data_IF_299901046332
#
_entry.id   IF_299901046332
#
_cell.length_a   1.000
_cell.length_b   1.000
_cell.length_c   1.000
_cell.angle_alpha   90.00
_cell.angle_beta   90.00
_cell.angle_gamma   90.00
#
_symmetry.space_group_name_H-M   'P 1'
#
loop_
_entity.id
_entity.type
_entity.pdbx_description
1 polymer ?
#
# COMPACT_ATOMS: atom_id res chain seq x y z
N UNK A 1 95.40 -36.88 -4.73
CA UNK A 1 94.99 -38.19 -5.07
C UNK A 1 94.71 -37.72 -6.46
N UNK A 2 95.39 -37.92 -7.30
CA UNK A 2 95.65 -37.47 -8.83
C UNK A 2 94.72 -36.41 -9.36
N UNK A 3 95.34 -35.15 -10.03
CA UNK A 3 96.58 -35.56 -10.74
C UNK A 3 95.50 -36.03 -12.25
N UNK A 4 95.43 -35.26 -13.25
CA UNK A 4 96.30 -35.07 -14.45
C UNK A 4 95.49 -33.99 -15.53
N UNK A 5 96.13 -32.85 -15.65
CA UNK A 5 96.84 -32.60 -17.22
C UNK A 5 95.61 -32.39 -18.23
N UNK A 6 96.16 -30.74 -18.72
CA UNK A 6 96.52 -30.38 -19.97
C UNK A 6 96.00 -30.51 -21.18
N UNK A 7 95.52 -29.50 -22.51
CA UNK A 7 96.89 -28.43 -22.93
C UNK A 7 96.53 -27.77 -23.87
N UNK A 8 96.74 -26.40 -23.57
CA UNK A 8 97.66 -26.01 -24.74
C UNK A 8 97.00 -25.73 -26.48
N UNK A 9 96.38 -24.49 -26.55
CA UNK A 9 98.00 -23.90 -27.52
C UNK A 9 97.58 -22.62 -28.01
N UNK A 10 98.32 -21.49 -28.45
CA UNK A 10 98.78 -20.28 -28.72
C UNK A 10 97.69 -19.95 -30.32
N UNK A 11 98.24 -18.44 -30.76
CA UNK A 11 98.65 -17.77 -32.05
C UNK A 11 97.18 -17.31 -32.45
N UNK A 12 97.25 -16.36 -33.26
CA UNK A 12 97.82 -15.13 -33.41
C UNK A 12 97.15 -13.90 -34.71
N UNK A 13 97.11 -12.95 -34.45
CA UNK A 13 97.44 -11.42 -34.97
C UNK A 13 96.22 -11.11 -35.93
N UNK A 14 95.56 -9.73 -35.29
CA UNK A 14 95.33 -8.49 -36.23
C UNK A 14 94.40 -8.66 -37.49
N UNK A 15 94.09 -7.85 -38.38
CA UNK A 15 93.19 -6.30 -37.71
C UNK A 15 91.94 -6.01 -38.36
N UNK A 16 91.80 -4.38 -37.77
CA UNK A 16 90.66 -3.66 -38.55
C UNK A 16 89.45 -3.81 -39.19
N UNK A 17 88.52 -3.25 -38.53
CA UNK A 17 87.61 -2.39 -38.79
C UNK A 17 87.10 -1.28 -38.05
N UNK A 18 86.92 0.04 -38.32
CA UNK A 18 86.57 1.24 -37.84
C UNK A 18 84.85 1.02 -38.16
N UNK A 19 83.91 0.87 -37.34
CA UNK A 19 82.99 1.03 -37.56
C UNK A 19 81.35 0.74 -36.25
N UNK A 20 82.11 1.44 -34.90
CA UNK A 20 81.78 1.29 -33.78
C UNK A 20 81.66 2.71 -32.98
N UNK A 21 81.09 3.43 -33.25
CA UNK A 21 80.86 4.60 -32.56
C UNK A 21 79.38 5.73 -32.22
N UNK A 22 78.55 5.28 -33.22
CA UNK A 22 77.28 5.78 -33.38
C UNK A 22 75.74 4.98 -33.19
N UNK A 23 76.01 3.95 -32.26
CA UNK A 23 74.75 3.18 -31.98
C UNK A 23 73.89 4.06 -30.32
N UNK A 24 74.60 4.51 -29.45
CA UNK A 24 73.93 4.99 -28.18
C UNK A 24 73.02 5.84 -28.18
N UNK A 25 72.36 6.35 -29.71
CA UNK A 25 71.96 8.12 -29.49
C UNK A 25 70.59 7.73 -30.38
N UNK A 26 70.63 6.47 -31.09
CA UNK A 26 69.29 5.95 -31.83
C UNK A 26 68.43 5.41 -31.23
N UNK A 27 69.11 4.27 -29.51
CA UNK A 27 68.55 3.53 -29.40
C UNK A 27 67.49 4.25 -28.10
N UNK A 28 68.34 5.68 -28.00
CA UNK A 28 67.37 6.56 -26.49
C UNK A 28 66.14 7.09 -27.43
N UNK A 29 66.62 7.55 -28.77
CA UNK A 29 65.07 8.41 -29.11
C UNK A 29 64.36 7.14 -29.44
N UNK A 30 64.58 6.31 -30.09
CA UNK A 30 63.06 4.86 -30.02
C UNK A 30 62.43 4.93 -28.23
N UNK A 31 63.42 4.88 -27.78
CA UNK A 31 62.22 4.53 -26.36
C UNK A 31 61.73 5.66 -25.37
N UNK A 32 62.72 7.19 -26.25
CA UNK A 32 61.87 8.11 -25.37
C UNK A 32 60.56 8.33 -26.62
N UNK A 33 60.66 8.45 -27.90
CA UNK A 33 59.48 8.36 -28.97
C UNK A 33 58.41 7.33 -28.37
N UNK A 34 58.80 6.06 -28.12
CA UNK A 34 57.89 4.59 -27.70
C UNK A 34 57.32 5.15 -26.21
N UNK A 35 58.12 6.14 -25.32
CA UNK A 35 57.18 6.25 -24.16
C UNK A 35 56.33 7.69 -24.58
N UNK A 36 56.42 8.50 -25.02
CA UNK A 36 55.36 9.82 -25.10
C UNK A 36 54.42 8.89 -26.03
N UNK A 37 54.50 7.82 -26.85
CA UNK A 37 53.44 7.57 -27.57
C UNK A 37 52.63 6.79 -26.52
N UNK A 38 52.84 6.39 -25.63
CA UNK A 38 52.74 5.37 -24.66
C UNK A 38 52.06 6.22 -24.07
N UNK A 39 52.36 7.29 -23.40
CA UNK A 39 52.00 8.55 -22.77
C UNK A 39 50.43 8.76 -23.10
N UNK A 40 50.98 9.27 -24.38
CA UNK A 40 49.58 10.10 -24.92
C UNK A 40 48.80 8.61 -25.16
N UNK A 41 48.47 7.48 -25.33
CA UNK A 41 47.99 6.76 -25.78
C UNK A 41 47.27 5.92 -24.06
N UNK A 42 47.96 6.78 -23.02
CA UNK A 42 46.97 6.15 -21.96
C UNK A 42 46.85 7.67 -21.44
N UNK A 43 46.68 8.60 -22.40
CA UNK A 43 45.68 9.58 -21.70
C UNK A 43 44.96 9.76 -23.12
N UNK A 44 44.73 9.05 -23.99
CA UNK A 44 43.34 8.50 -24.97
C UNK A 44 42.91 7.55 -24.59
N UNK A 45 43.21 6.59 -23.51
CA UNK A 45 42.60 5.59 -22.95
C UNK A 45 41.72 5.75 -21.98
N UNK A 46 41.90 6.83 -21.35
CA UNK A 46 41.27 8.05 -20.29
C UNK A 46 40.74 9.25 -20.75
N UNK A 47 40.19 8.48 -22.09
CA UNK A 47 38.78 9.55 -22.71
C UNK A 47 38.25 10.71 -21.61
N UNK A 48 37.76 11.83 -21.79
CA UNK A 48 37.35 12.80 -20.95
C UNK A 48 36.13 11.70 -20.12
N UNK A 49 36.48 11.92 -18.59
CA UNK A 49 35.58 10.59 -18.11
C UNK A 49 34.24 11.32 -18.41
N UNK A 50 33.35 10.14 -18.67
CA UNK A 50 32.05 10.60 -19.15
C UNK A 50 31.64 11.33 -18.27
N UNK A 51 31.35 12.75 -18.13
CA UNK A 51 30.34 13.58 -17.14
C UNK A 51 28.87 12.63 -17.09
N UNK A 52 28.59 11.75 -15.86
CA UNK A 52 27.58 11.00 -15.62
C UNK A 52 26.53 11.99 -16.02
N UNK A 53 25.55 11.75 -17.46
CA UNK A 53 24.48 12.40 -17.33
C UNK A 53 23.56 13.08 -16.02
N UNK A 54 23.59 13.84 -15.83
CA UNK A 54 22.56 14.23 -14.51
C UNK A 54 21.90 13.50 -14.21
N UNK A 55 21.28 12.97 -13.01
CA UNK A 55 20.07 11.49 -12.73
C UNK A 55 19.26 12.43 -13.03
N UNK A 56 18.34 11.13 -13.74
CA UNK A 56 17.01 11.67 -14.31
C UNK A 56 16.43 12.59 -13.33
N UNK A 57 14.91 13.02 -13.08
CA UNK A 57 14.04 13.61 -11.93
C UNK A 57 13.68 12.65 -11.72
N UNK A 58 12.70 12.76 -10.71
CA UNK A 58 11.99 11.19 -9.62
C UNK A 58 10.87 11.01 -10.64
N UNK A 59 10.38 9.83 -10.75
CA UNK A 59 9.54 9.66 -11.49
C UNK A 59 7.87 10.48 -11.59
N UNK A 60 7.75 10.77 -12.50
CA UNK A 60 6.28 11.91 -12.69
C UNK A 60 5.07 10.62 -12.52
N UNK A 61 4.68 10.10 -11.22
CA UNK A 61 3.38 8.84 -10.93
C UNK A 61 2.53 9.72 -9.84
N UNK A 62 1.32 9.21 -10.24
CA UNK A 62 -0.08 9.55 -9.87
C UNK A 62 -1.04 8.64 -9.66
N UNK A 63 -1.78 8.53 -8.39
CA UNK A 63 -3.04 7.54 -8.70
C UNK A 63 -3.64 7.77 -9.61
N UNK A 64 -4.44 7.03 -10.79
CA UNK A 64 -5.38 6.86 -11.64
C UNK A 64 -6.42 7.12 -10.56
N UNK A 65 -7.45 7.83 -11.49
CA UNK A 65 -9.17 7.93 -10.24
C UNK A 65 -9.70 6.33 -10.20
N UNK A 66 -9.28 5.84 -10.88
CA UNK A 66 -10.26 4.71 -11.15
C UNK A 66 -9.72 3.69 -9.43
N UNK A 67 -8.27 4.13 -8.71
CA UNK A 67 -8.16 3.31 -7.64
C UNK A 67 -8.84 4.23 -6.67
N UNK A 68 -9.41 4.61 -6.31
CA UNK A 68 -10.45 5.34 -5.42
C UNK A 68 -11.84 5.04 -5.31
N UNK A 69 -11.83 3.86 -5.65
CA UNK A 69 -13.34 2.85 -5.87
C UNK A 69 -14.20 3.63 -6.61
N UNK A 70 -15.35 3.08 -7.10
CA UNK A 70 -16.67 3.77 -7.71
C UNK A 70 -16.84 5.10 -7.28
N UNK A 71 -17.03 5.46 -6.21
CA UNK A 71 -17.01 6.77 -5.24
C UNK A 71 -16.07 7.50 -5.67
N UNK A 72 -15.51 7.09 -5.58
CA UNK A 72 -13.37 7.76 -5.98
C UNK A 72 -13.13 8.23 -4.73
N UNK A 73 -13.61 7.88 -3.67
CA UNK A 73 -13.54 8.23 -2.73
C UNK A 73 -12.92 7.61 -1.43
N UNK A 74 -12.63 6.30 -2.18
CA UNK A 74 -12.05 5.12 -0.98
C UNK A 74 -10.47 5.32 -0.50
N UNK A 75 -9.54 5.66 0.13
CA UNK A 75 -8.69 5.90 0.48
C UNK A 75 -7.72 4.65 1.11
N UNK A 76 -8.90 3.64 1.77
CA UNK A 76 -7.50 2.62 1.67
C UNK A 76 -7.81 1.26 1.07
N UNK A 77 -6.97 0.55 0.95
CA UNK A 77 -7.25 -0.52 0.21
C UNK A 77 -6.63 -1.81 0.77
N UNK A 78 -7.44 -2.80 1.13
CA UNK A 78 -7.43 -4.25 1.66
C UNK A 78 -6.55 -5.65 1.06
N UNK A 79 -5.60 -6.38 1.48
CA UNK A 79 -5.25 -7.52 0.53
C UNK A 79 -4.49 -8.21 1.94
N UNK A 80 -4.69 -9.59 1.75
CA UNK A 80 -3.85 -10.78 2.49
C UNK A 80 -1.94 -10.64 2.28
N UNK A 81 -1.50 -10.52 3.07
CA UNK A 81 0.15 -10.97 2.84
C UNK A 81 0.46 -11.57 1.06
N UNK A 82 1.17 -11.46 0.64
CA UNK A 82 1.73 -12.01 -0.54
C UNK A 82 0.51 -11.61 -1.36
N UNK A 83 -0.68 -11.03 -2.05
CA UNK A 83 -1.85 -11.29 -2.23
C UNK A 83 -1.14 -10.43 -3.81
N UNK A 84 -1.84 -10.20 -4.66
CA UNK A 84 -1.72 -9.76 -5.98
C UNK A 84 -2.96 -8.06 -5.89
N UNK A 85 -2.25 -6.95 -5.96
CA UNK A 85 -2.88 -5.48 -5.30
C UNK A 85 -2.86 -4.84 -6.71
N UNK A 86 -4.15 -4.87 -7.22
CA UNK A 86 -4.01 -3.55 -8.55
C UNK A 86 -4.06 -2.19 -7.63
N UNK A 87 -2.89 -1.50 -8.16
CA UNK A 87 -2.78 -0.41 -7.78
C UNK A 87 -2.74 0.53 -8.96
N UNK A 88 -3.48 1.24 -9.76
CA UNK A 88 -4.08 1.68 -10.88
C UNK A 88 -3.00 3.00 -10.90
N UNK A 89 -2.05 3.36 -11.67
CA UNK A 89 -1.11 4.74 -11.89
C UNK A 89 -1.04 5.18 -13.13
N UNK A 90 -1.13 6.51 -13.07
CA UNK A 90 -0.46 7.52 -14.05
C UNK A 90 0.83 7.36 -14.23
N UNK A 91 2.02 6.88 -15.14
CA UNK A 91 3.08 6.90 -15.15
C UNK A 91 3.82 7.66 -16.31
N UNK A 92 4.40 8.86 -15.98
CA UNK A 92 4.99 9.27 -17.07
C UNK A 92 6.87 9.11 -16.98
N UNK A 93 6.84 7.93 -17.15
CA UNK A 93 7.94 6.73 -17.29
C UNK A 93 7.88 5.44 -18.56
N UNK A 94 8.84 4.77 -18.58
CA UNK A 94 8.72 3.81 -19.58
C UNK A 94 8.25 2.77 -18.00
N UNK A 95 7.79 1.64 -18.06
CA UNK A 95 7.37 1.01 -16.79
C UNK A 95 8.54 0.22 -16.36
N UNK A 96 9.51 0.27 -17.45
CA UNK A 96 10.79 -0.51 -17.21
C UNK A 96 12.08 0.20 -16.52
N UNK A 97 11.72 1.28 -16.59
CA UNK A 97 12.45 2.64 -16.28
C UNK A 97 12.01 2.69 -14.87
N UNK A 98 11.34 2.21 -13.82
CA UNK A 98 11.03 2.19 -12.56
C UNK A 98 10.71 1.01 -11.90
N UNK A 99 11.30 1.18 -10.60
CA UNK A 99 10.84 0.35 -9.56
C UNK A 99 9.71 0.50 -8.59
N UNK A 100 8.97 -0.11 -8.06
CA UNK A 100 7.71 -0.17 -7.02
C UNK A 100 8.21 -0.66 -6.10
N UNK A 101 8.07 0.24 -4.67
CA UNK A 101 8.31 -0.12 -3.29
C UNK A 101 7.57 0.12 -2.12
N UNK A 102 7.07 -0.52 -1.22
CA UNK A 102 6.11 -0.64 -0.20
C UNK A 102 6.98 0.50 1.04
N UNK A 103 6.09 1.11 1.86
CA UNK A 103 6.78 1.71 2.39
C UNK A 103 5.80 1.95 3.93
N UNK A 104 6.09 1.09 4.67
CA UNK A 104 5.84 1.09 5.98
C UNK A 104 5.18 2.33 6.90
N UNK A 105 3.74 2.47 7.24
CA UNK A 105 3.65 3.50 7.78
C UNK A 105 3.87 3.23 9.47
N UNK A 106 4.29 4.22 10.13
CA UNK A 106 4.67 4.20 11.59
C UNK A 106 6.31 3.89 12.37
N UNK A 107 7.37 3.23 11.29
CA UNK A 107 8.58 2.91 11.57
C UNK A 107 9.23 3.63 10.53
N UNK A 108 10.72 4.00 11.65
CA UNK A 108 12.11 4.38 10.53
C UNK A 108 12.46 2.82 10.11
N UNK A 109 12.05 2.51 8.75
CA UNK A 109 12.32 1.10 7.75
C UNK A 109 13.55 0.88 8.16
N UNK A 110 13.35 -0.32 7.98
CA UNK A 110 14.01 -1.45 7.12
C UNK A 110 13.38 -2.26 6.91
N UNK A 111 13.17 -2.54 5.16
CA UNK A 111 13.41 -3.85 4.49
C UNK A 111 12.12 -4.85 4.80
N UNK A 112 11.19 -4.87 3.88
CA UNK A 112 10.90 -5.92 2.94
C UNK A 112 9.88 -5.00 1.60
N UNK A 113 10.66 -4.41 1.13
CA UNK A 113 10.58 -3.22 -0.46
C UNK A 113 10.06 -4.62 -1.61
N UNK A 114 9.01 -5.11 -1.60
CA UNK A 114 8.74 -5.81 -2.79
C UNK A 114 9.27 -5.28 -3.86
N UNK A 115 9.89 -5.16 -4.52
CA UNK A 115 10.32 -4.93 -6.11
C UNK A 115 9.97 -5.22 -7.18
N UNK A 116 8.45 -5.15 -7.42
CA UNK A 116 7.96 -5.43 -8.73
C UNK A 116 8.28 -4.84 -9.87
N UNK A 117 8.45 -5.58 -11.44
CA UNK A 117 8.38 -4.98 -12.40
C UNK A 117 6.92 -5.16 -12.91
N UNK A 118 6.30 -3.66 -13.19
CA UNK A 118 5.31 -3.92 -14.36
C UNK A 118 3.86 -4.32 -13.72
N UNK A 119 2.98 -3.34 -13.31
CA UNK A 119 1.17 -2.88 -13.32
C UNK A 119 0.49 -4.35 -12.39
N UNK A 120 0.59 -5.18 -11.80
CA UNK A 120 0.45 -5.78 -10.45
C UNK A 120 1.38 -5.80 -9.42
N UNK A 121 0.85 -5.23 -8.06
CA UNK A 121 1.82 -4.96 -7.31
C UNK A 121 1.66 -6.36 -6.39
N UNK A 122 2.70 -7.10 -5.32
CA UNK A 122 2.52 -8.04 -4.39
C UNK A 122 2.27 -7.02 -3.53
N UNK A 123 1.47 -7.64 -2.11
CA UNK A 123 1.61 -7.25 -1.12
C UNK A 123 2.27 -7.54 -0.62
N UNK A 124 3.36 -6.53 0.63
CA UNK A 124 4.25 -7.05 1.49
C UNK A 124 3.55 -8.41 2.51
N UNK A 125 4.88 -9.33 2.85
CA UNK A 125 4.42 -10.79 3.94
C UNK A 125 3.92 -9.92 4.83
N UNK A 126 4.67 -8.77 6.07
CA UNK A 126 3.86 -8.77 6.85
C UNK A 126 2.88 -7.93 6.61
N UNK A 127 1.91 -8.11 8.09
CA UNK A 127 0.80 -6.99 8.08
C UNK A 127 0.84 -5.66 8.83
N UNK A 128 0.33 -4.64 7.93
CA UNK A 128 0.23 -3.44 8.79
C UNK A 128 -0.05 -2.00 7.57
N UNK A 129 0.02 -1.15 7.69
CA UNK A 129 -0.15 0.10 6.80
C UNK A 129 0.65 0.21 6.04
N UNK A 130 0.87 0.51 4.67
CA UNK A 130 1.79 1.04 3.22
C UNK A 130 1.50 1.93 2.40
N UNK A 131 2.31 2.87 2.39
CA UNK A 131 2.42 3.84 0.81
C UNK A 131 3.23 3.49 -0.10
N UNK A 132 2.64 3.10 -1.54
CA UNK A 132 3.90 2.96 -2.57
C UNK A 132 4.40 4.06 -3.05
N UNK A 133 5.73 3.87 -3.30
CA UNK A 133 6.68 4.56 -3.63
C UNK A 133 7.51 4.35 -5.52
N UNK A 134 7.20 4.77 -6.51
CA UNK A 134 7.51 5.20 -7.45
C UNK A 134 9.39 5.48 -7.31
N UNK A 135 9.78 4.71 -8.01
CA UNK A 135 11.88 4.73 -7.74
C UNK A 135 12.34 4.95 -8.81
N UNK A 136 13.38 5.89 -9.40
CA UNK A 136 14.36 5.67 -10.24
C UNK A 136 15.49 5.91 -10.20
N UNK A 137 16.54 6.04 -10.93
CA UNK A 137 17.82 6.67 -10.16
C UNK A 137 17.79 8.06 -9.99
N UNK A 138 16.71 9.02 -10.00
CA UNK A 138 16.82 9.98 -9.68
C UNK A 138 16.00 10.57 -8.05
N UNK A 139 15.67 9.27 -7.82
CA UNK A 139 14.89 9.57 -6.34
C UNK A 139 13.57 8.78 -6.15
N UNK A 140 12.36 8.87 -5.73
CA UNK A 140 11.44 8.66 -5.45
C UNK A 140 9.92 9.30 -4.94
N UNK A 141 9.37 8.99 -6.05
CA UNK A 141 7.75 9.55 -5.85
C UNK A 141 6.77 8.79 -4.46
N UNK A 142 6.61 9.41 -3.84
CA UNK A 142 5.48 8.74 -2.77
C UNK A 142 3.93 8.51 -3.26
N UNK A 143 3.21 7.72 -3.55
CA UNK A 143 1.60 8.38 -3.57
C UNK A 143 0.91 7.79 -2.00
N UNK A 144 0.24 8.92 -1.75
CA UNK A 144 0.29 9.16 -0.34
C UNK A 144 -1.12 8.82 -0.50
N UNK A 145 -1.92 9.42 -1.40
CA UNK A 145 -3.43 9.22 -1.68
C UNK A 145 -4.51 8.02 -1.45
N UNK A 146 -3.46 7.11 -1.67
CA UNK A 146 -4.23 5.35 -1.48
C UNK A 146 -2.96 4.60 -0.41
N UNK A 147 -3.84 4.67 0.55
CA UNK A 147 -2.68 3.49 1.59
C UNK A 147 -3.38 1.89 1.42
N UNK A 148 -2.12 0.85 1.35
CA UNK A 148 -2.39 -0.80 1.33
C UNK A 148 -2.06 -1.13 2.90
N UNK A 149 -3.68 -1.35 3.14
CA UNK A 149 -3.27 -2.18 4.64
C UNK A 149 -3.28 -3.71 4.22
N UNK A 150 -2.42 -4.34 4.62
CA UNK A 150 -2.17 -5.69 4.55
C UNK A 150 -2.62 -6.30 6.11
N UNK A 151 -3.63 -7.08 5.91
CA UNK A 151 -4.35 -7.69 6.50
C UNK A 151 -3.87 -8.81 7.50
N UNK A 152 -3.52 -9.02 8.56
CA UNK A 152 -3.41 -10.10 9.48
C UNK A 152 -4.45 -10.92 9.27
N UNK A 153 -4.47 -12.24 8.61
CA UNK A 153 -5.46 -13.29 8.30
C UNK A 153 -6.15 -13.87 9.68
N UNK A 154 -7.15 -13.75 8.93
CA UNK A 154 -8.13 -14.64 10.11
C UNK A 154 -7.36 -16.33 10.65
N UNK A 155 -6.57 -16.96 10.66
CA UNK A 155 -6.51 -18.36 10.45
C UNK A 155 -5.45 -17.80 11.68
N UNK A 156 -4.80 -16.44 11.95
CA UNK A 156 -3.90 -16.17 13.12
C UNK A 156 -4.30 -16.06 14.30
N UNK A 157 -5.94 -16.03 14.20
CA UNK A 157 -6.82 -16.21 15.07
C UNK A 157 -6.81 -17.04 16.05
N UNK A 158 -6.34 -17.41 17.52
CA UNK A 158 -6.05 -18.64 18.46
C UNK A 158 -7.28 -18.60 19.13
N UNK A 159 -8.23 -20.03 18.84
CA UNK A 159 -9.43 -19.22 20.14
C UNK A 159 -10.36 -18.22 19.81
N UNK A 160 -10.40 -17.49 20.88
CA UNK A 160 -11.22 -16.33 20.70
C UNK A 160 -10.56 -14.86 21.07
N UNK A 161 -9.44 -14.98 20.23
CA UNK A 161 -8.43 -13.80 20.83
C UNK A 161 -7.23 -13.73 19.41
N UNK A 162 -7.18 -12.84 18.98
CA UNK A 162 -5.96 -12.80 17.96
C UNK A 162 -4.93 -11.66 18.66
N UNK A 163 -3.63 -11.88 18.95
CA UNK A 163 -2.27 -11.21 19.42
C UNK A 163 -2.80 -10.90 20.86
N UNK A 164 -3.96 -11.64 21.39
CA UNK A 164 -4.32 -11.19 23.26
C UNK A 164 -5.37 -10.28 22.92
N UNK A 165 -5.65 -9.77 22.21
CA UNK A 165 -7.21 -8.78 21.25
C UNK A 165 -8.38 -9.91 21.90
N UNK A 166 -9.18 -9.67 22.53
CA UNK A 166 -10.37 -10.44 22.48
C UNK A 166 -11.47 -10.09 21.82
N UNK A 167 -11.61 -11.27 20.71
CA UNK A 167 -12.38 -11.07 19.25
C UNK A 167 -13.50 -12.14 19.63
N UNK A 168 -13.65 -13.50 20.71
CA UNK A 168 -14.40 -13.96 20.62
C UNK A 168 -14.70 -14.83 18.99
N UNK A 169 -16.18 -15.37 19.14
CA UNK A 169 -16.53 -17.04 18.25
C UNK A 169 -17.38 -16.53 17.00
N UNK A 170 -16.93 -15.95 16.02
CA UNK A 170 -17.59 -16.30 15.14
C UNK A 170 -19.02 -17.70 15.09
N UNK A 171 -20.10 -17.02 14.76
CA UNK A 171 -21.07 -18.32 14.02
C UNK A 171 -20.49 -19.20 13.51
N UNK A 172 -20.06 -19.32 11.89
CA UNK A 172 -19.50 -20.04 11.63
C UNK A 172 -18.01 -20.92 12.26
N UNK A 173 -17.65 -20.51 13.03
CA UNK A 173 -16.71 -21.42 13.96
C UNK A 173 -17.28 -22.30 14.61
N UNK A 174 -18.04 -22.32 15.29
CA UNK A 174 -18.66 -23.07 15.90
C UNK A 174 -19.66 -24.47 15.60
N UNK A 175 -20.11 -24.26 14.29
CA UNK A 175 -20.96 -25.60 13.60
C UNK A 175 -20.55 -26.24 12.40
N UNK A 176 -19.30 -25.56 11.78
CA UNK A 176 -19.01 -26.22 10.55
C UNK A 176 -19.33 -25.68 9.67
N UNK A 177 -20.22 -24.51 9.70
CA UNK A 177 -20.91 -23.73 8.84
C UNK A 177 -20.14 -22.67 8.12
N UNK A 178 -19.50 -23.09 7.73
CA UNK A 178 -18.68 -22.30 6.34
C UNK A 178 -17.93 -21.30 6.03
N UNK A 179 -17.76 -20.43 5.37
CA UNK A 179 -17.05 -19.46 5.35
C UNK A 179 -17.39 -18.35 5.79
N UNK A 180 -18.29 -18.07 6.61
CA UNK A 180 -19.15 -17.06 7.09
C UNK A 180 -18.18 -16.36 8.39
N UNK A 181 -17.04 -16.21 7.82
CA UNK A 181 -15.74 -15.05 8.89
C UNK A 181 -15.31 -13.90 7.72
N UNK A 182 -14.62 -13.05 8.57
CA UNK A 182 -14.06 -11.95 7.55
C UNK A 182 -12.98 -12.27 7.03
N UNK A 183 -12.16 -11.95 6.16
CA UNK A 183 -10.71 -12.63 5.47
C UNK A 183 -9.69 -12.45 6.23
N UNK A 184 -9.72 -11.50 7.17
CA UNK A 184 -8.47 -11.48 7.90
C UNK A 184 -9.14 -9.87 8.81
N UNK A 185 -7.78 -9.23 9.63
CA UNK A 185 -8.11 -7.87 10.25
C UNK A 185 -7.19 -6.88 10.24
N UNK A 186 -7.50 -5.90 9.89
CA UNK A 186 -6.30 -4.48 10.18
C UNK A 186 -5.92 -4.66 11.56
N UNK A 187 -4.18 -4.84 11.84
CA UNK A 187 -3.62 -3.93 13.00
C UNK A 187 -3.89 -2.97 13.11
N UNK A 188 -4.23 -2.34 14.31
CA UNK A 188 -3.98 -0.98 14.21
C UNK A 188 -3.30 -0.67 15.47
N UNK A 189 -2.21 0.05 15.51
CA UNK A 189 -1.67 1.10 16.42
C UNK A 189 -2.34 1.96 16.80
N UNK A 190 -1.96 2.88 17.99
CA UNK A 190 -2.64 4.20 18.40
C UNK A 190 -2.65 5.17 17.27
N UNK A 191 -1.60 5.32 16.82
CA UNK A 191 -1.38 6.60 16.09
C UNK A 191 -2.04 6.05 14.14
N UNK A 192 -2.27 5.17 14.12
CA UNK A 192 -3.14 4.46 12.71
C UNK A 192 -4.52 4.64 12.88
N UNK A 193 -5.15 4.69 14.40
CA UNK A 193 -6.43 4.98 14.21
C UNK A 193 -7.20 6.11 13.45
N UNK A 194 -6.07 7.05 12.91
CA UNK A 194 -6.52 8.63 12.29
C UNK A 194 -6.57 8.26 10.96
N UNK A 195 -5.96 7.59 10.54
CA UNK A 195 -5.91 7.15 8.91
C UNK A 195 -6.83 6.98 8.27
N UNK A 196 -7.37 7.68 7.09
CA UNK A 196 -8.09 7.95 6.34
C UNK A 196 -8.84 6.22 5.58
N UNK A 197 -9.94 6.27 5.98
CA UNK A 197 -10.25 4.60 4.84
C UNK A 197 -10.88 5.51 4.03
N UNK A 198 -11.77 6.40 4.01
CA UNK A 198 -12.74 7.08 2.67
C UNK A 198 -12.21 8.74 2.95
N UNK A 199 -13.13 9.60 2.26
CA UNK A 199 -13.60 10.89 2.16
C UNK A 199 -14.04 11.10 3.68
N UNK A 200 -15.23 10.34 4.14
CA UNK A 200 -15.59 10.27 5.50
C UNK A 200 -15.80 9.16 6.55
N UNK A 201 -14.94 8.50 6.39
CA UNK A 201 -14.55 7.32 7.38
C UNK A 201 -12.96 7.44 7.61
N UNK A 202 -12.55 6.99 8.86
CA UNK A 202 -10.85 7.01 9.48
C UNK A 202 -11.14 5.33 10.08
N UNK A 203 -10.40 4.51 10.21
CA UNK A 203 -9.64 3.29 11.14
C UNK A 203 -10.59 3.15 12.19
N UNK A 204 -10.18 4.03 12.93
CA UNK A 204 -11.28 4.68 14.06
C UNK A 204 -12.80 4.27 14.32
N UNK A 205 -13.02 4.57 13.00
CA UNK A 205 -14.42 4.44 12.94
C UNK A 205 -15.00 3.21 13.05
N UNK A 206 -14.10 2.03 12.97
CA UNK A 206 -14.14 0.78 12.84
C UNK A 206 -13.72 -0.09 14.20
N UNK A 207 -12.78 0.53 14.79
CA UNK A 207 -12.41 -0.19 16.30
C UNK A 207 -14.09 -0.02 17.03
N UNK A 208 -13.61 -1.69 17.43
CA UNK A 208 -15.08 -1.87 18.50
C UNK A 208 -15.01 -1.34 19.93
N UNK A 209 -16.27 -0.38 20.39
CA UNK A 209 -16.42 0.36 21.60
C UNK A 209 -16.24 -0.83 22.89
N UNK A 210 -15.31 -1.71 22.81
CA UNK A 210 -15.35 -2.36 24.29
C UNK A 210 -13.94 -1.84 24.60
N UNK A 211 -14.11 -2.24 26.37
CA UNK A 211 -13.15 -2.16 27.47
C UNK A 211 -12.28 -2.25 26.96
N UNK A 212 -11.18 -2.54 25.78
CA UNK A 212 -10.29 -3.34 25.87
C UNK A 212 -9.52 -1.90 25.65
N UNK A 213 -8.19 -1.44 26.54
CA UNK A 213 -7.72 -0.46 26.29
C UNK A 213 -5.75 -0.40 25.63
N UNK A 214 -5.77 -2.16 25.66
CA UNK A 214 -4.45 -2.37 24.85
C UNK A 214 -4.33 -2.12 23.69
N UNK A 215 -3.66 -1.87 23.22
CA UNK A 215 -2.82 -1.84 21.38
C UNK A 215 -1.91 -3.03 21.21
N UNK A 216 -1.56 -3.17 19.81
CA UNK A 216 -2.66 -3.09 19.17
C UNK A 216 -4.19 -3.52 19.38
N UNK A 217 -5.37 -2.82 18.44
CA UNK A 217 -6.47 -3.11 18.41
C UNK A 217 -7.12 -3.90 16.81
N UNK A 218 -7.73 -4.41 16.85
CA UNK A 218 -8.13 -5.76 15.37
C UNK A 218 -9.14 -5.45 14.77
N UNK A 219 -9.61 -4.72 14.05
CA UNK A 219 -11.15 -4.81 13.32
C UNK A 219 -11.22 -5.32 11.58
N UNK A 220 -12.23 -6.02 11.18
CA UNK A 220 -12.37 -6.31 9.89
C UNK A 220 -13.22 -5.26 9.04
N UNK A 221 -12.80 -5.18 8.01
CA UNK A 221 -13.28 -4.32 6.94
C UNK A 221 -13.53 -4.00 5.40
N UNK A 222 -14.61 -4.03 5.04
CA UNK A 222 -14.71 -4.43 3.86
C UNK A 222 -14.44 -3.22 3.11
N UNK A 223 -13.71 -3.22 1.88
CA UNK A 223 -13.81 -1.96 0.59
C UNK A 223 -14.84 -1.77 -0.06
N UNK A 224 -16.10 -2.39 -0.01
CA UNK A 224 -17.79 -2.69 -1.00
C UNK A 224 -18.03 -1.81 0.06
N UNK A 225 -18.14 -1.97 1.50
CA UNK A 225 -18.92 -1.19 2.47
C UNK A 225 -18.45 0.57 2.36
N UNK A 226 -17.27 0.55 2.28
CA UNK A 226 -16.85 1.82 2.37
C UNK A 226 -17.01 2.55 1.03
N UNK A 227 -17.16 1.86 0.01
CA UNK A 227 -17.24 2.50 -1.27
C UNK A 227 -18.77 2.73 -1.58
N UNK A 228 -19.92 1.61 -0.82
CA UNK A 228 -21.18 2.04 -1.08
C UNK A 228 -21.46 3.20 -0.44
N UNK A 229 -20.99 3.25 0.56
CA UNK A 229 -20.85 4.80 1.76
C UNK A 229 -21.01 5.74 1.63
N UNK A 230 -19.97 5.92 0.86
CA UNK A 230 -19.59 7.28 0.02
C UNK A 230 -20.29 7.31 -1.31
N UNK A 231 -20.81 6.33 -1.71
CA UNK A 231 -21.89 6.53 -2.80
C UNK A 231 -23.47 6.98 -2.32
N UNK A 232 -23.14 6.89 -1.51
CA UNK A 232 -24.85 6.84 -0.63
C UNK A 232 -24.69 8.12 0.12
N UNK A 233 -23.61 9.08 0.55
CA UNK A 233 -23.39 10.18 0.69
C UNK A 233 -23.04 10.90 0.13
N UNK A 234 -22.45 10.87 -1.75
CA UNK A 234 -22.51 11.95 -2.72
C UNK A 234 -23.71 11.61 -3.23
N UNK A 235 -24.52 10.49 -3.24
CA UNK A 235 -26.31 10.74 -3.14
C UNK A 235 -27.02 11.77 -2.33
N UNK A 236 -26.50 11.66 -1.42
CA UNK A 236 -27.28 12.63 -0.41
C UNK A 236 -27.14 14.22 -0.46
N UNK A 237 -25.46 14.61 -0.52
CA UNK A 237 -25.18 15.44 -1.25
C UNK A 237 -25.70 16.17 -2.49
N UNK A 238 -26.15 15.17 -3.34
CA UNK A 238 -26.37 15.68 -4.39
C UNK A 238 -28.04 15.99 -4.38
N UNK A 239 -28.66 15.90 -3.06
CA UNK A 239 -29.95 16.25 -3.02
C UNK A 239 -30.03 17.78 -2.80
N UNK A 240 -28.76 18.18 -2.03
CA UNK A 240 -29.58 19.67 -1.58
C UNK A 240 -28.15 20.64 -2.39
N UNK A 241 -28.04 19.63 -3.85
CA UNK A 241 -27.24 20.55 -4.67
C UNK A 241 -28.01 22.04 -5.27
N UNK A 242 -27.06 23.45 -4.85
CA UNK A 242 -28.15 24.39 -5.23
C UNK A 242 -28.58 25.14 -3.81
N UNK A 243 -27.89 24.25 -2.99
CA UNK A 243 -28.64 24.75 -1.53
C UNK A 243 -27.16 24.91 -0.67
N UNK A 244 -26.52 24.25 -0.93
CA UNK A 244 -24.80 24.20 -0.19
C UNK A 244 -24.03 23.19 -1.07
N UNK A 245 -22.59 23.41 -1.07
CA UNK A 245 -21.41 22.84 -1.79
C UNK A 245 -20.77 22.09 -0.49
N UNK A 246 -21.18 22.28 1.19
CA UNK A 246 -20.23 21.78 1.67
C UNK A 246 -20.66 20.15 1.64
N UNK A 247 -19.66 19.48 2.34
CA UNK A 247 -19.51 17.82 2.09
C UNK A 247 -20.49 17.32 3.38
N UNK A 248 -21.00 16.31 3.10
CA UNK A 248 -21.95 15.88 4.71
C UNK A 248 -21.43 15.82 5.30
N UNK A 249 -22.00 15.85 6.19
CA UNK A 249 -21.71 15.64 7.77
C UNK A 249 -21.74 13.91 8.25
N UNK A 250 -20.98 13.24 8.33
CA UNK A 250 -21.22 11.66 8.66
C UNK A 250 -20.94 11.61 10.34
N UNK A 251 -21.92 10.69 10.90
CA UNK A 251 -21.44 10.64 12.67
C UNK A 251 -21.31 8.87 12.39
N UNK A 252 -20.42 8.25 12.20
CA UNK A 252 -20.18 6.99 12.56
C UNK A 252 -20.29 6.04 14.06
N UNK A 253 -21.55 5.66 14.17
CA UNK A 253 -21.81 5.44 15.26
C UNK A 253 -21.21 4.23 15.70
N UNK A 254 -20.80 3.31 14.87
CA UNK A 254 -20.64 1.95 14.54
C UNK A 254 -19.95 1.14 13.38
N UNK A 255 -18.86 1.18 13.31
CA UNK A 255 -18.40 -0.23 12.38
C UNK A 255 -18.02 -1.06 12.55
N UNK A 256 -17.16 -1.71 12.52
CA UNK A 256 -16.85 -3.39 13.46
C UNK A 256 -16.83 -3.44 14.81
N UNK A 257 -17.52 -4.56 14.93
CA UNK A 257 -17.80 -5.24 16.25
C UNK A 257 -17.82 -6.64 16.52
N UNK A 258 -16.43 -6.81 17.53
CA UNK A 258 -16.29 -7.91 17.42
C UNK A 258 -17.12 -9.05 18.12
N UNK A 259 -17.19 -10.79 17.82
CA UNK A 259 -18.52 -11.06 18.44
C UNK A 259 -18.81 -11.36 19.78
N UNK A 260 -17.72 -10.87 20.83
CA UNK A 260 -17.37 -10.94 22.04
C UNK A 260 -18.19 -9.38 22.64
N UNK A 261 -18.17 -8.73 21.94
CA UNK A 261 -18.77 -7.67 22.17
C UNK A 261 -20.27 -6.93 21.21
N UNK A 262 -20.18 -7.80 20.28
CA UNK A 262 -21.70 -7.37 19.52
C UNK A 262 -22.94 -8.68 20.96
N UNK A 263 -22.12 -9.57 21.32
CA UNK A 263 -23.43 -10.62 22.36
C UNK A 263 -23.86 -9.55 23.31
N UNK A 264 -22.73 -8.32 23.65
CA UNK A 264 -23.63 -7.25 24.69
C UNK A 264 -24.37 -6.28 24.07
N UNK A 265 -24.94 -6.33 23.29
CA UNK A 265 -25.58 -5.40 22.44
C UNK A 265 -26.79 -5.73 22.37
N UNK A 266 -27.73 -4.53 23.11
CA UNK A 266 -28.74 -5.41 23.43
C UNK A 266 -29.73 -5.55 21.78
N UNK A 267 -30.43 -6.16 21.68
CA UNK A 267 -31.45 -6.74 20.60
C UNK A 267 -30.77 -7.23 19.20
N UNK A 268 -29.03 -7.24 18.92
CA UNK A 268 -28.32 -7.53 18.29
C UNK A 268 -28.57 -8.70 17.93
N UNK A 269 -28.35 -9.03 16.77
CA UNK A 269 -28.70 -10.93 16.08
C UNK A 269 -27.22 -11.10 16.15
N UNK A 270 -26.84 -12.31 16.93
CA UNK A 270 -25.73 -13.20 16.78
C UNK A 270 -24.86 -12.82 16.33
N UNK A 271 -25.44 -12.85 14.50
CA UNK A 271 -24.52 -12.96 13.32
C UNK A 271 -24.78 -11.61 12.51
N UNK A 272 -24.97 -10.45 13.27
CA UNK A 272 -24.76 -9.43 12.78
C UNK A 272 -23.82 -9.37 11.83
N UNK A 273 -23.74 -8.02 11.13
CA UNK A 273 -22.95 -7.78 9.79
C UNK A 273 -21.85 -7.08 10.21
N UNK A 274 -22.05 -6.04 11.23
CA UNK A 274 -21.06 -5.47 11.80
C UNK A 274 -19.70 -6.80 12.48
N UNK A 275 -19.84 -7.71 12.58
CA UNK A 275 -18.93 -8.74 12.53
C UNK A 275 -17.84 -9.13 11.63
N UNK A 276 -18.13 -8.92 10.47
CA UNK A 276 -18.23 -9.17 9.17
C UNK A 276 -17.43 -8.27 8.52
N UNK A 277 -16.93 -6.61 9.17
CA UNK A 277 -16.66 -5.97 8.19
C UNK A 277 -17.29 -5.46 7.48
N UNK A 278 -18.60 -5.83 7.15
CA UNK A 278 -19.52 -5.06 5.75
C UNK A 278 -20.56 -4.75 6.46
N UNK A 279 -20.48 -3.80 7.62
CA UNK A 279 -21.36 -2.82 8.01
C UNK A 279 -21.61 -1.47 8.76
N UNK A 280 -22.04 -0.88 8.82
CA UNK A 280 -22.15 0.30 9.71
C UNK A 280 -23.33 1.04 9.57
N UNK A 281 -23.20 1.56 11.47
CA UNK A 281 -24.39 2.65 12.02
C UNK A 281 -23.76 4.31 11.92
N UNK A 282 -24.80 4.74 11.04
CA UNK A 282 -24.68 6.01 10.22
C UNK A 282 -25.78 6.98 10.83
N UNK A 283 -25.25 8.31 11.23
CA UNK A 283 -26.47 9.10 11.75
C UNK A 283 -26.19 10.54 11.10
N UNK A 284 -26.81 11.34 9.80
CA UNK A 284 -26.49 11.96 9.11
C UNK A 284 -27.59 13.37 9.22
N UNK A 285 -27.33 14.06 8.95
CA UNK A 285 -28.08 15.35 8.53
C UNK A 285 -28.36 16.13 7.02
N UNK A 286 -29.17 14.84 6.44
CA UNK A 286 -29.67 14.97 5.08
C UNK A 286 -30.27 16.26 4.87
N UNK A 287 -30.95 16.68 4.96
CA UNK A 287 -31.34 17.41 4.36
C UNK A 287 -31.16 18.77 5.30
N UNK A 288 -30.07 18.92 5.69
CA UNK A 288 -29.39 20.16 5.87
C UNK A 288 -29.90 21.12 7.15
N UNK A 289 -30.56 20.82 7.71
CA UNK A 289 -31.68 21.60 8.64
C UNK A 289 -31.12 21.73 10.19
N UNK A 290 -29.89 20.99 10.42
CA UNK A 290 -29.39 20.84 11.40
C UNK A 290 -29.66 20.07 12.47
N UNK A 291 -30.47 18.82 12.17
CA UNK A 291 -31.43 18.09 13.16
C UNK A 291 -31.39 16.98 12.39
N UNK A 292 -31.27 15.91 12.99
CA UNK A 292 -31.02 14.34 12.75
C UNK A 292 -31.99 13.59 13.13
N UNK A 293 -32.92 14.00 12.31
CA UNK A 293 -34.71 13.46 12.41
C UNK A 293 -35.26 11.92 11.62
N UNK A 294 -36.62 11.88 11.37
CA UNK A 294 -37.22 10.76 10.33
C UNK A 294 -36.90 11.41 9.31
N UNK A 295 -36.74 12.49 8.83
CA UNK A 295 -36.44 12.85 7.20
C UNK A 295 -35.33 12.57 6.95
N UNK A 296 -34.36 12.73 7.50
CA UNK A 296 -33.00 12.60 6.96
C UNK A 296 -32.95 11.00 7.02
N UNK A 297 -33.75 10.35 7.59
CA UNK A 297 -33.75 8.90 7.73
C UNK A 297 -34.35 8.38 6.45
N UNK A 298 -35.22 9.14 6.16
CA UNK A 298 -36.10 9.09 4.66
C UNK A 298 -35.48 9.20 3.29
N UNK A 299 -34.34 10.33 3.60
CA UNK A 299 -33.66 10.65 2.41
C UNK A 299 -32.19 9.75 2.32
N UNK A 300 -31.69 9.14 3.68
CA UNK A 300 -31.03 8.21 3.50
C UNK A 300 -31.37 6.77 2.64
N UNK A 301 -32.52 6.59 3.65
CA UNK A 301 -33.29 5.33 2.98
C UNK A 301 -33.49 5.09 1.17
N UNK A 302 -34.02 6.75 0.90
CA UNK A 302 -34.03 6.85 -0.86
C UNK A 302 -32.84 6.76 -1.39
N UNK A 303 -31.75 7.13 -0.85
CA UNK A 303 -30.05 7.28 -1.47
C UNK A 303 -29.68 5.95 -1.37
N UNK A 304 -29.74 5.51 -0.31
CA UNK A 304 -29.34 4.03 -0.11
C UNK A 304 -30.00 3.10 -1.41
N UNK A 305 -31.48 3.06 -1.92
CA UNK A 305 -32.25 2.44 -2.97
C UNK A 305 -31.56 2.62 -4.39
N UNK A 306 -31.18 4.00 -4.52
CA UNK A 306 -30.75 4.49 -5.74
C UNK A 306 -29.30 3.95 -6.18
N UNK A 307 -28.66 3.90 -4.81
CA UNK A 307 -27.14 3.13 -4.96
C UNK A 307 -27.08 1.95 -5.82
N UNK A 308 -27.82 1.23 -4.85
CA UNK A 308 -27.89 -0.31 -4.63
C UNK A 308 -28.70 -0.52 -6.41
N UNK A 309 -29.70 0.36 -7.10
CA UNK A 309 -29.91 0.30 -8.32
C UNK A 309 -29.04 0.67 -9.12
N UNK A 310 -28.64 1.44 -9.16
CA UNK A 310 -27.04 1.94 -9.92
C UNK A 310 -26.07 0.77 -9.92
N UNK A 311 -25.54 0.18 -8.26
CA UNK A 311 -24.65 -0.94 -8.04
C UNK A 311 -24.93 -1.77 -7.61
N UNK A 312 -25.46 -2.73 -8.32
CA UNK A 312 -26.77 -4.32 -7.66
C UNK A 312 -25.56 -5.41 -6.68
N UNK A 313 -24.24 -4.67 -7.27
CA UNK A 313 -23.09 -5.82 -6.57
C UNK A 313 -23.02 -5.26 -5.16
N UNK A 314 -23.27 -3.83 -4.55
CA UNK A 314 -22.83 -3.36 -3.49
C UNK A 314 -24.77 -3.32 -2.24
N UNK A 315 -25.40 -4.25 -2.95
CA UNK A 315 -26.93 -4.41 -2.36
C UNK A 315 -26.60 -5.03 -1.31
N UNK A 316 -26.88 -4.98 -0.11
CA UNK A 316 -27.28 -5.12 1.24
C UNK A 316 -28.46 -4.75 1.77
N UNK A 317 -28.34 -5.14 3.53
CA UNK A 317 -29.48 -4.52 4.40
C UNK A 317 -29.44 -3.39 4.71
N UNK A 318 -30.45 -2.67 4.86
CA UNK A 318 -30.68 -1.57 5.54
C UNK A 318 -31.71 -1.70 6.19
N UNK A 319 -31.36 -1.34 8.02
CA UNK A 319 -32.34 -0.91 9.52
C UNK A 319 -32.37 0.37 9.46
N UNK A 320 -33.59 0.65 10.00
CA UNK A 320 -33.33 2.38 10.76
C UNK A 320 -34.35 2.03 12.17
N UNK A 321 -33.36 3.41 12.74
CA UNK A 321 -34.11 3.24 13.89
C UNK A 321 -34.32 4.49 14.74
N UNK A 322 -35.40 4.88 15.72
CA UNK A 322 -35.79 6.05 16.14
C UNK A 322 -35.80 5.26 17.38
N UNK A 323 -34.56 5.71 18.59
CA UNK A 323 -34.47 5.84 19.95
C UNK A 323 -34.00 6.75 20.68
N UNK A 324 -34.61 7.54 21.34
CA UNK A 324 -34.45 8.02 22.37
C UNK A 324 -33.92 9.96 22.30
N UNK A 325 -34.63 9.94 21.22
CA UNK A 325 -34.31 11.75 20.46
C UNK A 325 -32.85 11.22 19.44
N UNK A 326 -32.25 10.05 19.27
CA UNK A 326 -31.79 9.71 17.77
C UNK A 326 -32.16 8.62 16.97
N UNK A 327 -31.48 9.20 15.61
CA UNK A 327 -32.01 8.82 14.52
C UNK A 327 -30.54 7.83 13.72
N UNK A 328 -30.66 7.12 13.27
CA UNK A 328 -29.79 6.54 13.15
C UNK A 328 -29.99 5.36 11.78
N UNK A 329 -29.17 4.84 10.91
CA UNK A 329 -29.24 3.84 9.79
C UNK A 329 -27.95 2.89 10.06
N UNK A 330 -28.56 1.25 9.87
CA UNK A 330 -27.61 0.38 9.39
C UNK A 330 -27.57 0.69 7.89
N UNK A 331 -26.41 0.00 7.46
CA UNK A 331 -26.41 -0.05 6.07
C UNK A 331 -24.90 -1.37 6.25
N UNK A 332 -25.51 -1.48 5.17
CA UNK A 332 -24.48 -3.29 4.98
C UNK A 332 -24.43 -3.77 3.27
N UNK A 333 -23.51 -4.19 2.92
CA UNK A 333 -23.08 -4.63 1.53
C UNK A 333 -22.84 -6.20 1.79
N UNK A 334 -24.14 -7.15 2.33
CA UNK A 334 -24.26 -8.60 3.02
C UNK A 334 -24.32 -9.26 1.02
N UNK A 335 -24.68 -8.39 0.27
CA UNK A 335 -24.71 -9.17 -1.04
C UNK A 335 -26.14 -10.10 -1.16
N UNK A 336 -27.10 -9.72 0.04
CA UNK A 336 -28.91 -9.79 -0.14
C UNK A 336 -29.36 -8.61 0.46
N UNK A 337 -30.51 -8.16 -0.19
CA UNK A 337 -30.89 -6.90 0.31
C UNK A 337 -32.03 -7.63 1.60
N UNK A 338 -31.95 -6.81 2.61
CA UNK A 338 -32.87 -6.58 3.99
C UNK A 338 -33.38 -5.26 3.90
N UNK A 339 -34.73 -5.37 4.80
CA UNK A 339 -35.23 -4.32 5.22
C UNK A 339 -35.70 -4.18 7.05
N UNK A 340 -35.86 -3.41 7.62
CA UNK A 340 -36.56 -3.35 8.83
C UNK A 340 -36.30 -2.29 9.34
N UNK A 341 -36.67 -1.44 10.29
CA UNK A 341 -36.90 -1.10 11.33
C UNK A 341 -36.93 -0.81 12.87
N UNK A 342 -36.52 -0.56 13.63
CA UNK A 342 -36.19 -1.10 15.37
C UNK A 342 -36.38 0.19 16.29
#
# INVERSE_FOLDING_TARGET
MHDEQQEQQEQELEPASRLARFIPVIAFTVLALGSLLALRQADAAFGPRAVDAPPPPPPDARLAASALGRSRAVHMRFALPGERVQFPLELRAAPSSVAFEWIPLGELAPLDSARTEGGTLTAPSRPGFYQLAVVNAGGRTIIDSLTLAVMVPFEEKQGGSLKGYKIGYYRGERWGGGDERPRGFLEINEPQADLPLSAHMRVGDFITHDEQTRWPRYAAVDGRLLDKLELVFDEIASFNRGRSDAPVQVDVHSGFRTPLYNRRVPRAAGDSRHQYGDAADVAIDANRDGRIDSRDVRLLELAVEIVEQKYPDLVGGLGVYFQGGASYAHIDARGKRARWRG
#
